data_IF_965548586881
#
_entry.id   IF_965548586881
#
_cell.length_a   1.000
_cell.length_b   1.000
_cell.length_c   1.000
_cell.angle_alpha   90.00
_cell.angle_beta   90.00
_cell.angle_gamma   90.00
#
_symmetry.space_group_name_H-M   'P 1'
#
loop_
_entity.id
_entity.type
_entity.pdbx_description
1 polymer ?
#
# COMPACT_ATOMS: atom_id res chain seq x y z
N UNK A 1 -23.34 6.93 -1.22
CA UNK A 1 -21.91 7.66 -0.70
C UNK A 1 -21.22 7.34 -2.12
N UNK A 2 -20.60 8.05 -2.73
CA UNK A 2 -20.01 8.09 -4.49
C UNK A 2 -18.73 7.54 -4.15
N UNK A 3 -18.61 6.81 -5.65
CA UNK A 3 -17.43 6.46 -5.53
C UNK A 3 -16.00 7.33 -6.22
N UNK A 4 -16.93 8.66 -6.17
CA UNK A 4 -15.83 9.52 -6.11
C UNK A 4 -15.02 9.91 -5.18
N UNK A 5 -15.40 9.95 -3.82
CA UNK A 5 -14.84 10.08 -2.70
C UNK A 5 -13.70 9.24 -2.74
N UNK A 6 -13.81 7.95 -3.00
CA UNK A 6 -12.99 6.68 -3.11
C UNK A 6 -11.88 6.94 -3.81
N UNK A 7 -11.67 7.37 -4.63
CA UNK A 7 -10.83 7.75 -5.54
C UNK A 7 -10.23 9.06 -5.51
N UNK A 8 -10.43 10.18 -4.76
CA UNK A 8 -10.23 11.14 -4.30
C UNK A 8 -8.81 10.79 -3.29
N UNK A 9 -9.81 9.71 -2.33
CA UNK A 9 -8.92 9.25 -1.55
C UNK A 9 -7.41 8.08 -1.78
N UNK A 10 -7.58 7.95 -2.82
CA UNK A 10 -6.49 7.11 -3.38
C UNK A 10 -5.87 7.94 -3.96
N UNK A 11 -5.96 8.92 -4.83
CA UNK A 11 -5.09 9.65 -5.60
C UNK A 11 -4.43 10.60 -4.76
N UNK A 12 -4.61 10.89 -3.42
CA UNK A 12 -4.08 12.20 -2.59
C UNK A 12 -3.07 11.02 -1.68
N UNK A 13 -3.28 10.08 -1.84
CA UNK A 13 -2.44 8.60 -0.98
C UNK A 13 -1.05 8.92 -1.90
N UNK A 14 -1.63 8.39 -3.46
CA UNK A 14 -0.69 8.11 -4.04
C UNK A 14 0.36 8.97 -4.53
N UNK A 15 -0.24 10.49 -4.44
CA UNK A 15 0.56 11.43 -4.96
C UNK A 15 1.81 11.87 -3.14
N UNK A 16 1.59 11.11 -2.53
CA UNK A 16 2.16 11.69 -1.51
C UNK A 16 3.14 10.53 -0.77
N UNK A 17 2.73 9.33 -1.30
CA UNK A 17 4.04 7.84 -1.47
C UNK A 17 5.21 8.18 -2.20
N UNK A 18 4.72 9.44 -3.30
CA UNK A 18 5.91 10.17 -3.84
C UNK A 18 7.06 10.84 -3.10
N UNK A 19 6.72 11.57 -2.20
CA UNK A 19 7.80 11.79 -0.81
C UNK A 19 8.28 11.02 -0.22
N UNK A 20 7.70 9.69 -0.23
CA UNK A 20 8.71 8.84 1.05
C UNK A 20 10.17 8.69 0.44
N UNK A 21 11.00 8.39 1.89
CA UNK A 21 12.02 7.89 1.23
C UNK A 21 12.44 6.64 0.37
N UNK A 22 13.83 6.10 -0.11
CA UNK A 22 13.92 4.88 -0.33
C UNK A 22 14.51 4.58 1.11
N UNK A 23 14.46 2.80 1.47
CA UNK A 23 13.61 1.48 0.11
C UNK A 23 12.04 1.65 0.80
N UNK A 24 11.34 2.62 1.76
CA UNK A 24 9.75 2.88 2.14
C UNK A 24 9.19 2.85 0.82
N UNK A 25 9.26 3.99 0.36
CA UNK A 25 9.13 4.38 -1.02
C UNK A 25 8.64 3.46 -1.95
N UNK A 26 9.57 2.30 -2.62
CA UNK A 26 9.05 1.40 -3.38
C UNK A 26 8.33 0.13 -2.68
N UNK A 27 8.88 0.06 -1.53
CA UNK A 27 8.13 -1.19 -1.06
C UNK A 27 6.40 -0.78 -0.92
N UNK A 28 6.02 0.37 -0.28
CA UNK A 28 5.00 0.88 0.07
C UNK A 28 4.18 1.47 -1.22
N UNK A 29 4.74 1.41 -2.52
CA UNK A 29 3.82 1.80 -3.71
C UNK A 29 3.46 0.56 -3.86
N UNK A 30 4.74 -0.51 -4.07
CA UNK A 30 4.34 -1.96 -4.63
C UNK A 30 3.27 -2.62 -3.60
N UNK A 31 3.04 -2.66 -2.20
CA UNK A 31 1.97 -2.94 -1.58
C UNK A 31 0.99 -2.33 -1.57
N UNK A 32 0.90 -1.27 -2.16
CA UNK A 32 -0.90 -0.49 -2.34
C UNK A 32 -1.45 -1.41 -3.78
N UNK A 33 -0.35 -1.29 -4.75
CA UNK A 33 -0.46 -1.69 -5.99
C UNK A 33 -1.29 -3.30 -5.85
N UNK A 34 -0.52 -4.05 -5.01
CA UNK A 34 -0.82 -5.91 -5.36
C UNK A 34 -2.10 -5.39 -3.84
N UNK A 35 -2.61 -4.29 -3.35
CA UNK A 35 -4.19 -4.09 -2.75
C UNK A 35 -5.03 -3.34 -3.44
N UNK A 36 -4.91 -2.63 -4.62
CA UNK A 36 -5.85 -1.75 -5.16
C UNK A 36 -6.38 -2.81 -6.74
N UNK A 37 -4.79 -4.11 -7.24
CA UNK A 37 -5.01 -5.10 -7.74
C UNK A 37 -6.20 -6.31 -7.49
N UNK A 38 -5.68 -6.71 -6.15
CA UNK A 38 -6.65 -7.56 -5.48
C UNK A 38 -7.81 -7.09 -4.55
N UNK A 39 -8.35 -6.04 -5.02
CA UNK A 39 -9.54 -5.78 -4.74
C UNK A 39 -10.36 -5.05 -5.79
N UNK A 40 -9.72 -4.91 -7.26
CA UNK A 40 -10.14 -4.20 -8.45
C UNK A 40 -10.59 -5.72 -8.99
N UNK A 41 -9.66 -6.71 -8.53
CA UNK A 41 -9.89 -8.08 -9.62
C UNK A 41 -10.47 -9.12 -8.89
N UNK A 42 -10.92 -8.91 -7.76
CA UNK A 42 -11.16 -9.87 -7.18
C UNK A 42 -12.22 -9.81 -5.59
N UNK A 43 -12.26 -8.52 -5.88
CA UNK A 43 -13.00 -7.86 -4.58
C UNK A 43 -12.55 -8.18 -3.19
N UNK A 44 -11.28 -8.42 -3.13
CA UNK A 44 -10.70 -9.05 -2.12
C UNK A 44 -9.44 -8.90 -1.46
N UNK A 45 -9.07 -8.80 -0.15
CA UNK A 45 -7.56 -8.67 0.31
C UNK A 45 -6.56 -9.99 -0.18
N UNK A 46 -7.34 -10.64 -0.03
CA UNK A 46 -6.57 -12.41 0.20
C UNK A 46 -6.60 -12.88 -1.20
N UNK A 47 -5.90 -13.26 -2.15
CA UNK A 47 -5.72 -14.17 -3.55
C UNK A 47 -4.80 -15.03 -3.27
N UNK A 48 -5.31 -16.20 -3.62
CA UNK A 48 -4.27 -17.24 -3.43
C UNK A 48 -3.94 -17.67 -2.15
N UNK A 49 -4.31 -18.02 -1.09
CA UNK A 49 -3.97 -17.39 0.41
C UNK A 49 -3.22 -16.82 0.50
N UNK A 50 -2.68 -15.56 0.20
CA UNK A 50 -1.28 -14.59 0.36
C UNK A 50 -2.11 -13.32 -0.02
N UNK A 51 -1.55 -12.58 1.57
CA UNK A 51 -2.06 -11.44 1.91
C UNK A 51 -0.99 -10.12 0.89
N UNK A 52 -1.74 -8.92 0.66
CA UNK A 52 -0.68 -7.91 -0.04
C UNK A 52 0.53 -7.58 0.59
N UNK A 53 0.80 -8.02 2.12
CA UNK A 53 2.17 -7.96 2.73
C UNK A 53 2.79 -9.04 2.12
N UNK A 54 2.43 -10.27 2.32
CA UNK A 54 3.05 -11.72 1.71
C UNK A 54 3.32 -11.55 0.14
N UNK A 55 2.72 -11.23 -0.71
CA UNK A 55 3.15 -10.63 -1.66
C UNK A 55 4.07 -9.44 -2.01
N UNK A 56 4.33 -8.85 -1.15
CA UNK A 56 5.19 -7.54 -1.23
C UNK A 56 6.41 -7.99 -0.74
N UNK A 57 6.26 -9.31 0.44
CA UNK A 57 7.41 -9.80 1.35
C UNK A 57 7.77 -10.88 0.30
N UNK A 58 7.51 -11.26 -0.10
CA UNK A 58 8.12 -12.47 -1.77
C UNK A 58 8.66 -11.69 -2.78
N UNK A 59 8.34 -10.26 -3.29
CA UNK A 59 8.57 -9.69 -3.97
C UNK A 59 10.08 -9.08 -3.80
N UNK A 60 10.52 -8.42 -2.54
CA UNK A 60 11.48 -7.71 -1.81
C UNK A 60 12.38 -8.76 -1.25
N UNK A 61 12.22 -10.39 -1.18
CA UNK A 61 12.41 -10.86 -0.29
C UNK A 61 12.92 -10.76 0.93
N UNK A 62 11.79 -9.86 1.55
CA UNK A 62 12.18 -9.50 3.01
C UNK A 62 10.88 -10.39 4.09
N UNK A 63 11.03 -10.07 5.01
CA UNK A 63 10.54 -10.54 5.96
C UNK A 63 8.83 -10.22 5.56
N UNK A 64 7.80 -10.80 6.41
CA UNK A 64 6.61 -10.43 7.01
C UNK A 64 6.64 -8.86 7.29
N UNK A 65 7.34 -9.54 8.77
CA UNK A 65 6.81 -8.64 9.75
C UNK A 65 8.03 -6.99 9.32
N UNK A 66 9.04 -7.41 8.78
CA UNK A 66 9.65 -6.08 8.15
C UNK A 66 8.54 -4.94 7.29
N UNK A 67 8.19 -5.38 6.19
CA UNK A 67 7.20 -5.23 5.39
C UNK A 67 6.14 -4.19 6.41
N UNK A 68 5.71 -5.12 6.98
CA UNK A 68 4.27 -4.15 7.94
C UNK A 68 5.05 -3.40 8.90
N UNK A 69 6.21 -3.22 9.27
CA UNK A 69 6.66 -2.28 9.88
C UNK A 69 6.64 -0.77 9.11
N UNK A 70 7.17 -0.98 7.81
CA UNK A 70 7.37 -0.23 6.72
C UNK A 70 6.54 0.33 6.32
N UNK A 71 5.48 -0.33 5.98
CA UNK A 71 3.90 0.12 5.86
C UNK A 71 3.27 1.04 6.83
N UNK A 72 3.36 0.58 7.76
CA UNK A 72 3.17 1.48 9.10
C UNK A 72 3.59 2.81 8.98
N UNK A 73 4.98 2.81 9.24
CA UNK A 73 5.73 4.00 9.17
C UNK A 73 5.04 4.85 7.97
N UNK A 74 5.18 4.33 6.80
CA UNK A 74 4.83 4.91 5.40
C UNK A 74 3.27 5.67 5.13
N UNK A 75 2.62 4.51 6.02
CA UNK A 75 1.27 5.41 6.56
C UNK A 75 0.69 6.49 7.61
N UNK A 76 1.61 5.97 8.88
CA UNK A 76 1.78 7.10 9.56
C UNK A 76 2.22 8.54 8.94
N UNK A 77 3.41 8.86 7.80
CA UNK A 77 3.99 9.95 7.63
C UNK A 77 2.74 10.28 6.40
N UNK A 78 2.44 9.69 5.50
CA UNK A 78 1.15 9.89 4.52
C UNK A 78 -0.18 10.61 5.10
N UNK A 79 -0.42 9.81 6.31
CA UNK A 79 -1.49 10.77 7.63
C UNK A 79 -1.27 11.83 7.92
N UNK A 80 0.12 12.30 8.66
CA UNK A 80 0.64 13.95 8.95
C UNK A 80 0.95 14.55 7.83
N UNK A 81 1.22 14.16 6.63
CA UNK A 81 1.44 15.17 5.23
C UNK A 81 -0.19 15.60 4.49
N UNK A 82 -1.33 14.88 5.00
CA UNK A 82 -2.45 14.73 4.34
C UNK A 82 -3.40 15.84 5.42
N UNK A 83 -2.97 16.12 6.66
CA UNK A 83 -3.81 16.98 7.54
C UNK A 83 -3.41 18.53 7.08
#
# INVERSE_FOLDING_TARGET
>A
MDNYDKDFYFELKDRLIKKLPEPEKSIYAYFRQVEKSNLREAGKLIINGKTPVQSTADHFMMEEEEIKKICRQASLKLAEWSK
#
